data_IF_076141029146
#
_entry.id   IF_076141029146
#
_cell.length_a   1.000
_cell.length_b   1.000
_cell.length_c   1.000
_cell.angle_alpha   90.00
_cell.angle_beta   90.00
_cell.angle_gamma   90.00
#
_symmetry.space_group_name_H-M   'P 1'
#
loop_
_entity.id
_entity.type
_entity.pdbx_description
1 polymer ?
#
# COMPACT_ATOMS: atom_id res chain seq x y z
N UNK A 1 20.26 -0.52 1.71
CA UNK A 1 19.47 0.98 2.18
C UNK A 1 20.01 2.06 2.44
N UNK A 2 19.07 3.12 1.69
CA UNK A 2 19.77 4.11 1.67
C UNK A 2 18.43 5.42 1.85
N UNK A 3 18.96 6.71 2.59
CA UNK A 3 18.11 7.36 3.32
C UNK A 3 18.22 8.74 3.12
N UNK A 4 16.99 9.48 2.48
CA UNK A 4 17.26 10.59 1.73
C UNK A 4 17.40 11.72 2.64
N UNK A 5 18.58 11.88 2.48
CA UNK A 5 19.23 13.90 3.60
C UNK A 5 18.06 14.50 3.93
N UNK A 6 16.80 15.15 3.31
CA UNK A 6 16.26 16.14 3.12
C UNK A 6 14.97 15.51 3.55
N UNK A 7 14.15 13.97 3.35
CA UNK A 7 12.89 14.16 4.25
C UNK A 7 12.92 12.67 5.32
N UNK A 8 14.48 11.77 5.32
CA UNK A 8 14.40 10.82 6.31
C UNK A 8 13.86 9.56 6.01
N UNK A 9 13.28 9.74 4.63
CA UNK A 9 12.65 7.89 4.37
C UNK A 9 13.87 7.37 3.69
N UNK A 10 13.58 5.98 3.79
CA UNK A 10 14.34 5.08 3.75
C UNK A 10 14.01 4.07 1.44
N UNK A 11 14.86 4.13 1.06
CA UNK A 11 14.61 3.66 0.12
C UNK A 11 15.49 2.60 -0.44
N UNK A 12 15.02 1.49 -1.19
CA UNK A 12 16.38 0.50 -1.50
C UNK A 12 17.28 1.04 -2.47
N UNK A 13 17.30 1.79 -3.31
CA UNK A 13 18.13 2.53 -4.43
C UNK A 13 18.80 3.55 -4.06
N UNK A 14 19.71 4.07 -4.30
CA UNK A 14 20.57 5.58 -4.21
C UNK A 14 20.11 6.10 -4.63
N UNK A 15 19.77 7.31 -4.54
CA UNK A 15 19.35 8.83 -5.25
C UNK A 15 17.96 8.13 -5.59
N UNK A 16 17.15 7.58 -5.38
CA UNK A 16 15.90 6.76 -5.97
C UNK A 16 15.13 8.12 -5.97
N UNK A 17 14.50 8.31 -7.62
CA UNK A 17 13.82 9.71 -7.77
C UNK A 17 12.89 9.89 -6.62
N UNK A 18 12.45 10.98 -6.07
CA UNK A 18 11.21 10.87 -4.92
C UNK A 18 11.01 12.46 -4.60
N UNK A 19 9.11 12.43 -4.22
CA UNK A 19 9.19 13.43 -3.58
C UNK A 19 9.55 13.31 -1.85
N UNK A 20 10.36 14.91 -1.59
CA UNK A 20 10.45 14.93 0.23
C UNK A 20 8.86 15.58 0.34
N UNK A 21 8.16 16.33 -0.21
CA UNK A 21 6.45 16.66 0.66
C UNK A 21 6.12 15.09 0.73
N UNK A 22 5.85 15.70 2.44
CA UNK A 22 4.49 15.09 3.34
C UNK A 22 3.24 15.64 3.23
N UNK A 23 2.47 15.15 3.97
CA UNK A 23 1.29 16.00 4.63
C UNK A 23 0.98 15.11 5.96
N UNK A 24 -0.18 15.50 6.48
CA UNK A 24 -0.52 15.27 7.87
C UNK A 24 -1.41 13.93 7.42
N UNK A 25 -1.39 12.96 7.83
CA UNK A 25 -1.84 11.20 7.70
C UNK A 25 -3.11 11.58 7.92
N UNK A 26 -3.99 12.44 8.66
CA UNK A 26 -5.58 12.96 8.72
C UNK A 26 -6.14 13.60 7.25
N UNK A 27 -5.13 14.06 7.18
CA UNK A 27 -5.75 15.23 5.27
C UNK A 27 -6.03 13.82 4.29
N UNK A 28 -5.19 12.55 4.10
CA UNK A 28 -6.15 12.07 3.56
C UNK A 28 -7.40 11.47 3.35
N UNK A 29 -8.34 11.42 4.82
CA UNK A 29 -9.29 11.02 5.25
C UNK A 29 -10.41 11.90 5.63
N UNK A 30 -9.85 13.72 5.28
CA UNK A 30 -10.63 14.47 5.56
C UNK A 30 -11.94 14.20 4.84
N UNK A 31 -13.33 14.41 5.09
CA UNK A 31 -14.72 13.56 4.75
C UNK A 31 -14.53 12.46 4.06
N UNK A 32 -14.26 11.52 4.32
CA UNK A 32 -13.93 9.80 3.96
C UNK A 32 -13.79 8.82 5.39
N UNK A 33 -14.86 8.93 6.10
CA UNK A 33 -14.49 8.01 7.10
C UNK A 33 -14.65 6.52 7.06
N UNK A 34 -15.51 6.46 5.95
CA UNK A 34 -15.53 4.90 5.67
C UNK A 34 -14.44 4.53 5.05
N UNK A 35 -13.47 5.52 4.13
CA UNK A 35 -11.99 4.55 3.61
C UNK A 35 -10.94 5.08 5.03
N UNK A 36 -11.14 5.95 6.16
CA UNK A 36 -10.61 5.45 7.20
C UNK A 36 -10.51 4.34 8.27
N UNK A 37 -12.10 3.88 8.39
CA UNK A 37 -12.62 2.80 8.99
C UNK A 37 -11.81 1.50 8.23
N UNK A 38 -11.63 1.02 7.16
CA UNK A 38 -11.24 0.12 5.96
C UNK A 38 -9.75 0.36 6.19
N UNK A 39 -9.11 1.61 6.49
CA UNK A 39 -7.95 1.50 6.27
C UNK A 39 -7.20 1.53 7.73
N UNK A 40 -7.91 2.05 8.91
CA UNK A 40 -7.60 1.21 10.20
C UNK A 40 -7.72 -0.36 10.35
N UNK A 41 -8.84 -0.66 9.73
CA UNK A 41 -9.13 -2.23 9.60
C UNK A 41 -8.13 -3.18 9.29
N UNK A 42 -7.46 -2.44 7.68
CA UNK A 42 -6.86 -3.30 6.91
C UNK A 42 -4.96 -3.15 7.71
N UNK A 43 -4.41 -1.79 8.12
CA UNK A 43 -3.15 -1.84 9.07
C UNK A 43 -3.55 -2.78 10.34
N UNK A 44 -4.54 -2.49 10.81
CA UNK A 44 -4.28 -4.09 12.03
C UNK A 44 -4.83 -5.04 11.65
N UNK A 45 -5.08 -5.75 10.44
CA UNK A 45 -4.89 -7.18 9.95
C UNK A 45 -3.38 -7.70 9.17
N UNK A 46 -3.05 -6.31 8.94
CA UNK A 46 -1.84 -6.65 8.47
C UNK A 46 -0.73 -6.37 9.58
N UNK A 47 -0.61 -5.80 11.16
CA UNK A 47 0.34 -5.81 11.81
C UNK A 47 0.07 -7.26 12.46
N UNK A 48 -1.76 -7.66 12.38
CA UNK A 48 -1.29 -9.17 12.99
C UNK A 48 -1.16 -10.50 12.55
N UNK A 49 -1.23 -10.23 11.38
CA UNK A 49 -1.07 -11.45 10.65
C UNK A 49 0.35 -11.55 9.83
N UNK A 50 0.71 -10.73 9.41
CA UNK A 50 2.12 -10.55 8.31
C UNK A 50 2.81 -10.25 8.99
N UNK A 51 2.75 -8.93 9.49
CA UNK A 51 4.29 -8.17 10.19
C UNK A 51 4.27 -6.38 10.12
N UNK A 52 5.03 -5.87 11.09
CA UNK A 52 4.76 -4.42 11.45
C UNK A 52 5.30 -3.51 9.70
N UNK A 53 4.43 -2.26 10.21
CA UNK A 53 4.80 -1.54 8.76
C UNK A 53 4.78 -0.43 9.71
N UNK A 54 5.79 0.40 8.79
CA UNK A 54 5.80 1.86 9.09
C UNK A 54 4.73 2.89 7.82
N UNK A 55 4.16 3.62 8.58
CA UNK A 55 3.25 4.42 7.24
C UNK A 55 3.89 5.47 7.18
N UNK A 56 4.14 6.37 5.62
CA UNK A 56 4.52 7.15 5.19
C UNK A 56 3.01 7.77 4.51
N UNK A 57 3.08 9.02 5.06
CA UNK A 57 2.02 9.67 3.87
C UNK A 57 2.22 10.77 3.48
N UNK A 58 2.19 10.44 1.96
CA UNK A 58 2.72 11.77 0.74
C UNK A 58 1.74 11.99 0.20
N UNK A 59 1.64 13.29 -0.46
CA UNK A 59 0.42 14.02 -1.11
C UNK A 59 -0.46 13.11 -1.84
N UNK A 60 0.14 11.93 -2.87
CA UNK A 60 -0.74 11.40 -3.79
C UNK A 60 -1.00 9.90 -2.54
N UNK A 61 -0.50 9.41 -1.89
CA UNK A 61 -1.02 8.27 -1.11
C UNK A 61 -0.48 8.13 0.11
N UNK A 62 -1.18 6.92 1.05
CA UNK A 62 -0.23 6.43 2.57
C UNK A 62 0.51 5.30 2.26
N UNK A 63 1.21 5.36 1.86
CA UNK A 63 2.80 3.66 1.67
C UNK A 63 2.67 3.25 3.21
N UNK A 64 2.35 1.69 3.07
CA UNK A 64 2.82 0.60 4.06
C UNK A 64 4.39 0.42 3.92
N UNK A 65 5.01 0.37 4.83
CA UNK A 65 6.45 0.19 4.64
C UNK A 65 6.71 -0.96 5.74
N UNK A 66 7.31 -2.56 4.67
CA UNK A 66 7.71 -3.31 5.98
C UNK A 66 9.71 -2.56 5.44
N UNK A 67 9.90 -4.27 4.94
CA UNK A 67 11.44 -3.95 4.59
C UNK A 67 11.68 -2.96 3.20
N UNK A 68 10.50 -3.12 2.11
CA UNK A 68 10.44 -1.23 1.06
C UNK A 68 8.92 -1.36 1.22
N UNK A 69 8.62 -0.42 0.50
CA UNK A 69 7.33 0.23 -0.01
C UNK A 69 6.80 -0.87 -0.89
N UNK A 70 5.69 -1.74 0.37
CA UNK A 70 4.80 -2.74 -0.44
C UNK A 70 3.58 -2.61 -0.58
N UNK A 71 2.80 -1.35 -0.13
CA UNK A 71 1.91 -1.19 -0.35
C UNK A 71 2.15 0.18 -0.35
N UNK A 72 0.63 0.72 -1.50
CA UNK A 72 0.15 1.74 -1.70
C UNK A 72 -1.50 2.09 -1.05
N UNK A 73 -1.89 2.74 -0.21
CA UNK A 73 -3.55 3.08 -0.11
C UNK A 73 -3.84 4.56 -0.56
N UNK A 74 -5.01 4.61 -0.63
CA UNK A 74 -5.87 5.79 -2.02
C UNK A 74 -7.30 5.93 -1.07
N UNK A 75 -7.23 6.43 0.00
CA UNK A 75 -8.47 6.58 0.14
C UNK A 75 -9.18 7.33 -0.53
N UNK A 76 -10.63 7.04 -0.97
CA UNK A 76 -11.68 7.54 -1.79
C UNK A 76 -12.83 7.70 -0.88
N UNK A 77 -13.96 8.35 -1.40
CA UNK A 77 -15.33 8.87 -0.49
C UNK A 77 -15.80 7.75 0.60
N UNK A 78 -15.90 7.00 -0.06
CA UNK A 78 -16.48 5.56 -0.01
C UNK A 78 -16.04 3.74 0.31
N UNK A 79 -14.63 4.14 0.30
CA UNK A 79 -13.72 3.05 -0.38
C UNK A 79 -12.08 3.21 -0.12
N UNK A 80 -11.35 2.42 -0.36
CA UNK A 80 -9.77 2.47 -0.23
C UNK A 80 -9.49 1.12 -1.34
N UNK A 81 -8.93 2.13 -2.43
CA UNK A 81 -7.86 1.77 -3.40
C UNK A 81 -6.81 1.47 -2.69
N UNK A 82 -6.30 -0.13 -3.00
CA UNK A 82 -4.72 -0.29 -2.79
C UNK A 82 -4.19 -0.89 -3.70
N UNK A 83 -2.88 -0.51 -3.89
CA UNK A 83 -1.93 -0.51 -5.05
C UNK A 83 -0.83 -1.40 -4.28
N UNK A 84 -0.30 -2.47 -4.87
CA UNK A 84 0.50 -3.37 -4.54
C UNK A 84 1.67 -4.33 -5.77
N UNK A 85 2.84 -4.83 -5.54
CA UNK A 85 3.47 -5.35 -6.63
C UNK A 85 3.62 -7.01 -6.08
N UNK A 86 3.48 -7.47 -7.28
CA UNK A 86 3.21 -9.26 -7.16
C UNK A 86 3.94 -9.89 -8.87
N UNK A 87 4.60 -11.18 -8.39
CA UNK A 87 5.40 -11.48 -9.63
C UNK A 87 4.53 -12.03 -10.92
N UNK A 88 2.87 -12.21 -10.66
CA UNK A 88 1.85 -12.52 -11.36
C UNK A 88 1.06 -10.99 -11.15
N UNK A 89 0.24 -11.36 -12.53
CA UNK A 89 -1.58 -10.91 -12.55
C UNK A 89 -2.36 -11.54 -11.72
N UNK A 90 -2.67 -10.37 -11.17
CA UNK A 90 -3.81 -10.52 -9.52
C UNK A 90 -4.89 -11.70 -11.08
N UNK A 91 -5.89 -12.09 -10.74
CA UNK A 91 -7.24 -12.71 -11.50
C UNK A 91 -7.98 -12.45 -10.52
N UNK A 92 -8.37 -12.29 -9.89
CA UNK A 92 -10.03 -11.53 -9.00
C UNK A 92 -10.52 -10.97 -9.68
N UNK A 93 -11.93 -10.76 -9.41
CA UNK A 93 -12.82 -10.13 -9.98
C UNK A 93 -12.94 -8.35 -9.26
N UNK A 94 -12.27 -8.39 -8.32
CA UNK A 94 -12.36 -7.01 -7.59
C UNK A 94 -10.93 -5.94 -7.81
N UNK A 95 -10.09 -6.83 -9.23
CA UNK A 95 -8.84 -6.25 -9.93
C UNK A 95 -9.51 -5.45 -10.54
N UNK A 96 -9.14 -3.76 -10.20
CA UNK A 96 -9.30 -2.68 -10.95
C UNK A 96 -8.53 -2.59 -12.45
N UNK A 97 -7.31 -2.94 -12.16
CA UNK A 97 -6.27 -3.13 -13.38
C UNK A 97 -4.83 -4.22 -12.40
N UNK A 98 -4.52 -4.11 -13.65
CA UNK A 98 -3.13 -5.35 -13.99
C UNK A 98 -1.69 -4.13 -14.24
N UNK A 99 -0.92 -3.94 -14.45
CA UNK A 99 -0.18 -2.82 -15.05
C UNK A 99 1.48 -3.93 -14.55
N UNK A 100 1.99 -3.67 -16.05
CA UNK A 100 3.51 -4.53 -15.49
C UNK A 100 4.46 -3.41 -15.15
N UNK A 101 4.99 -3.15 -13.61
CA UNK A 101 6.24 -2.63 -13.26
C UNK A 101 7.52 -2.83 -14.22
N UNK A 102 7.97 -4.17 -14.07
CA UNK A 102 9.37 -4.65 -14.58
C UNK A 102 9.06 -5.67 -15.80
N UNK A 103 10.05 -6.71 -16.02
CA UNK A 103 9.91 -7.56 -16.39
C UNK A 103 9.26 -9.01 -15.87
N UNK A 104 9.02 -8.72 -14.41
CA UNK A 104 8.51 -9.90 -13.17
C UNK A 104 7.58 -9.24 -12.77
N UNK A 105 7.45 -8.01 -12.66
CA UNK A 105 6.33 -8.06 -11.28
C UNK A 105 5.62 -7.03 -11.97
N UNK A 106 4.13 -7.17 -11.69
CA UNK A 106 3.22 -6.31 -11.84
C UNK A 106 2.04 -5.53 -10.71
N UNK A 107 2.11 -3.92 -10.92
CA UNK A 107 0.95 -3.42 -9.60
C UNK A 107 -0.24 -3.93 -9.96
N UNK A 108 -0.47 -4.79 -9.22
CA UNK A 108 -1.95 -4.99 -9.02
C UNK A 108 -2.85 -3.80 -8.42
N UNK A 109 -3.94 -3.11 -8.42
CA UNK A 109 -4.83 -2.41 -8.00
C UNK A 109 -6.00 -2.92 -7.74
N UNK A 110 -6.83 -2.71 -6.69
CA UNK A 110 -8.01 -3.60 -5.90
C UNK A 110 -8.78 -2.45 -5.25
N UNK A 111 -9.78 -2.69 -5.13
CA UNK A 111 -11.06 -1.58 -4.31
C UNK A 111 -11.36 -2.71 -3.69
N UNK A 112 -11.02 -1.80 -2.25
CA UNK A 112 -11.97 -2.17 -1.23
C UNK A 112 -13.35 -1.40 -0.37
N UNK A 113 -14.45 -1.77 -0.21
CA UNK A 113 -15.36 -1.40 -0.29
C UNK A 113 -16.05 -1.72 1.27
N UNK A 114 -15.53 -3.01 1.48
CA UNK A 114 -16.17 -3.15 2.84
C UNK A 114 -15.09 -4.31 3.62
N UNK A 115 -15.03 -3.89 5.06
CA UNK A 115 -14.24 -4.86 5.96
C UNK A 115 -13.99 -6.35 5.65
N UNK A 116 -15.76 -6.94 4.92
CA UNK A 116 -15.28 -8.17 4.55
C UNK A 116 -14.65 -8.70 2.93
N UNK A 117 -14.09 -7.49 2.27
CA UNK A 117 -13.29 -7.52 1.41
C UNK A 117 -12.08 -8.24 2.10
N UNK A 118 -11.54 -7.68 3.01
CA UNK A 118 -9.92 -7.95 4.04
C UNK A 118 -10.29 -9.32 4.15
N UNK A 119 -10.75 -9.97 3.37
CA UNK A 119 -10.56 -11.78 4.22
C UNK A 119 -9.24 -12.23 4.42
N UNK A 120 -9.07 -13.63 4.22
CA UNK A 120 -7.86 -14.85 4.38
C UNK A 120 -7.21 -14.61 2.65
N UNK A 121 -8.07 -14.51 1.84
CA UNK A 121 -7.38 -14.70 0.50
C UNK A 121 -6.45 -12.98 0.35
N UNK A 122 -7.05 -12.25 0.53
CA UNK A 122 -6.40 -10.58 0.36
C UNK A 122 -5.48 -10.96 1.34
N UNK A 123 -5.56 -11.30 3.00
CA UNK A 123 -4.28 -11.05 3.27
C UNK A 123 -2.94 -12.13 2.94
N UNK A 124 -3.15 -12.99 2.45
CA UNK A 124 -2.17 -14.08 2.03
C UNK A 124 -1.75 -13.28 0.81
N UNK A 125 -2.26 -12.68 -0.25
CA UNK A 125 -1.90 -12.05 -1.49
C UNK A 125 -1.29 -10.71 -1.18
N UNK A 126 -1.11 -10.14 0.37
CA UNK A 126 -0.31 -8.74 0.94
C UNK A 126 0.50 -9.72 1.35
N UNK A 127 0.65 -10.74 1.95
CA UNK A 127 1.69 -11.17 2.74
C UNK A 127 3.03 -11.77 1.51
N UNK A 128 2.41 -12.00 0.23
CA UNK A 128 3.40 -12.21 -0.66
C UNK A 128 3.16 -11.09 -1.23
N UNK A 129 2.78 -10.13 -1.03
CA UNK A 129 3.58 -8.84 -1.82
C UNK A 129 4.69 -8.30 -0.56
N UNK A 130 4.42 -8.57 1.09
CA UNK A 130 4.91 -7.94 1.94
C UNK A 130 6.40 -8.56 1.84
N UNK A 131 6.57 -9.77 1.31
CA UNK A 131 7.72 -10.68 1.22
C UNK A 131 8.29 -10.76 0.15
N UNK A 132 7.93 -10.15 -0.82
CA UNK A 132 8.38 -9.72 -2.10
C UNK A 132 10.02 -9.33 -2.19
N UNK A 133 10.65 -10.14 -3.12
CA UNK A 133 12.16 -9.74 -3.40
C UNK A 133 12.21 -8.24 -3.83
N UNK A 134 12.18 -7.29 -3.05
CA UNK A 134 12.71 -5.98 -4.04
C UNK A 134 13.94 -6.09 -4.39
#
# INVERSE_FOLDING_TARGET
MWTCSSCGRRFNKENQPHSCKTIPFNEHFKHKDKAKELFDYLLDQITDKIGKCEIISLPCCIHLFGKYDFLAALPKKDSLEIRFALERVLDDAKLTASVPLSTKTYKNCLVIVSTKDINYELLEILREAYFLKS
#
